data_IF_160042021251
#
_entry.id   IF_160042021251
#
_cell.length_a   1.000
_cell.length_b   1.000
_cell.length_c   1.000
_cell.angle_alpha   90.00
_cell.angle_beta   90.00
_cell.angle_gamma   90.00
#
_symmetry.space_group_name_H-M   'P 1'
#
loop_
_entity.id
_entity.type
_entity.pdbx_description
1 polymer ?
#
# COMPACT_ATOMS: atom_id res chain seq x y z
N UNK A 1 -3.50 -27.52 8.89
CA UNK A 1 -3.33 -27.44 7.80
C UNK A 1 -2.00 -26.72 7.24
N UNK A 2 -1.21 -27.21 6.62
CA UNK A 2 0.10 -26.78 6.09
C UNK A 2 -0.20 -25.55 5.41
N UNK A 3 0.59 -24.07 6.12
CA UNK A 3 0.40 -22.93 5.32
C UNK A 3 1.56 -23.12 3.95
N UNK A 4 0.83 -23.53 2.56
CA UNK A 4 1.41 -23.40 1.37
C UNK A 4 1.90 -21.97 1.38
N UNK A 5 3.09 -21.70 1.24
CA UNK A 5 3.67 -20.43 0.70
C UNK A 5 3.92 -20.85 -0.40
N UNK A 6 3.50 -19.63 -1.77
CA UNK A 6 3.93 -19.65 -3.13
C UNK A 6 5.02 -18.46 -3.38
N UNK A 7 5.85 -18.54 -4.51
CA UNK A 7 6.70 -17.10 -4.54
C UNK A 7 6.35 -16.21 -6.15
N UNK A 8 5.95 -15.42 -5.83
CA UNK A 8 5.30 -14.50 -6.80
C UNK A 8 7.28 -13.30 -6.88
N UNK A 9 7.24 -13.38 -8.23
CA UNK A 9 8.22 -12.38 -8.87
C UNK A 9 7.88 -11.33 -9.82
N UNK A 10 8.33 -9.96 -9.31
CA UNK A 10 7.84 -8.78 -10.00
C UNK A 10 9.55 -7.99 -10.33
N UNK A 11 9.29 -7.25 -11.35
CA UNK A 11 10.08 -5.92 -11.95
C UNK A 11 9.29 -4.72 -12.28
N UNK A 12 9.66 -3.69 -11.36
CA UNK A 12 9.03 -2.70 -10.85
C UNK A 12 9.83 -1.17 -11.35
N UNK A 13 10.96 -1.28 -11.76
CA UNK A 13 12.05 -0.18 -11.52
C UNK A 13 12.90 -0.66 -10.22
N UNK A 14 13.13 0.23 -9.71
CA UNK A 14 14.24 0.65 -8.94
C UNK A 14 13.51 -0.29 -7.29
N UNK A 15 14.30 -1.41 -7.13
CA UNK A 15 13.51 -2.61 -6.49
C UNK A 15 13.44 -1.98 -5.24
N UNK A 16 14.04 -0.68 -4.11
CA UNK A 16 13.81 -0.78 -3.07
C UNK A 16 12.00 -0.02 -3.09
N UNK A 17 11.88 0.85 -3.95
CA UNK A 17 10.29 1.17 -3.71
C UNK A 17 9.31 0.06 -4.38
N UNK A 18 9.47 -0.89 -4.45
CA UNK A 18 8.68 -2.30 -5.03
C UNK A 18 8.85 -3.05 -3.72
N UNK A 19 9.44 -2.95 -2.53
CA UNK A 19 9.64 -4.11 -1.19
C UNK A 19 8.51 -3.29 -0.73
N UNK A 20 8.55 -1.80 -0.46
CA UNK A 20 7.44 -1.23 0.73
C UNK A 20 5.85 -1.73 0.52
N UNK A 21 5.46 -1.67 -0.36
CA UNK A 21 3.97 -1.47 -0.63
C UNK A 21 3.16 -3.13 -0.28
N UNK A 22 4.30 -4.15 -0.66
CA UNK A 22 3.99 -5.67 -0.12
C UNK A 22 4.75 -5.81 1.14
N UNK A 23 5.50 -5.28 1.94
CA UNK A 23 5.69 -5.99 3.44
C UNK A 23 4.83 -5.35 4.25
N UNK A 24 4.61 -6.12 5.33
CA UNK A 24 3.36 -5.61 6.37
C UNK A 24 2.17 -6.36 6.16
N UNK A 25 1.57 -6.67 4.87
CA UNK A 25 0.53 -7.37 4.22
C UNK A 25 0.37 -8.29 5.33
N UNK A 26 -1.03 -8.93 5.89
CA UNK A 26 -1.19 -10.29 6.34
C UNK A 26 -1.23 -11.30 5.47
N UNK A 27 -0.48 -12.17 5.45
CA UNK A 27 -0.12 -13.38 4.31
C UNK A 27 0.82 -12.75 3.68
N UNK A 28 1.40 -12.30 3.48
CA UNK A 28 3.17 -11.89 3.60
C UNK A 28 4.33 -12.02 4.09
N UNK A 29 5.36 -13.25 3.87
CA UNK A 29 5.85 -13.75 4.93
C UNK A 29 7.14 -13.06 4.51
N UNK A 30 7.76 -12.89 3.24
CA UNK A 30 9.23 -11.87 2.67
C UNK A 30 9.25 -11.87 1.53
N UNK A 31 9.70 -10.46 1.56
CA UNK A 31 10.27 -9.63 0.30
C UNK A 31 11.59 -9.42 -0.16
N UNK A 32 12.12 -9.85 -1.31
CA UNK A 32 13.39 -9.74 -1.08
C UNK A 32 13.76 -9.03 -2.64
N UNK A 33 14.75 -8.34 -2.22
CA UNK A 33 15.21 -7.67 -3.50
C UNK A 33 16.27 -8.57 -4.20
N UNK A 34 16.27 -8.71 -5.93
CA UNK A 34 17.29 -9.12 -5.94
C UNK A 34 17.55 -9.04 -7.83
N UNK A 35 18.02 -9.93 -9.07
CA UNK A 35 18.24 -9.32 -9.64
C UNK A 35 17.46 -10.70 -10.77
N UNK A 36 17.02 -10.86 -11.60
CA UNK A 36 16.09 -12.23 -12.69
C UNK A 36 16.28 -11.57 -13.74
N UNK A 37 15.67 -12.59 -14.86
CA UNK A 37 15.83 -12.38 -16.63
C UNK A 37 16.63 -11.99 -17.11
N UNK A 38 17.87 -12.14 -16.90
CA UNK A 38 19.14 -12.03 -17.92
C UNK A 38 20.15 -13.18 -17.96
N UNK A 39 21.08 -12.49 -18.30
CA UNK A 39 22.03 -13.64 -18.66
C UNK A 39 23.22 -13.88 -17.94
N UNK A 40 23.64 -13.03 -17.08
CA UNK A 40 24.86 -13.36 -16.79
C UNK A 40 24.35 -14.40 -15.00
N UNK A 41 25.19 -14.83 -14.08
CA UNK A 41 25.59 -15.93 -13.48
C UNK A 41 25.45 -15.05 -12.22
N UNK A 42 25.21 -14.94 -11.15
CA UNK A 42 25.28 -14.29 -9.54
C UNK A 42 25.88 -12.22 -9.94
N UNK A 43 25.15 -11.51 -10.93
CA UNK A 43 25.52 -10.18 -11.21
C UNK A 43 25.59 -9.60 -9.51
N UNK A 44 26.44 -8.15 -9.21
CA UNK A 44 26.26 -7.50 -8.64
C UNK A 44 25.21 -5.99 -9.06
N UNK A 45 25.18 -5.09 -8.14
CA UNK A 45 24.19 -4.10 -8.35
C UNK A 45 24.88 -3.26 -9.04
N UNK A 46 26.40 -3.01 -9.37
CA UNK A 46 26.88 -2.22 -10.24
C UNK A 46 27.28 -2.70 -11.53
N UNK A 47 27.35 -4.56 -11.72
CA UNK A 47 27.25 -5.10 -13.07
C UNK A 47 25.40 -4.64 -13.59
N UNK A 48 24.49 -4.75 -12.94
CA UNK A 48 23.06 -4.77 -13.50
C UNK A 48 22.45 -2.88 -13.59
N UNK A 49 23.33 -2.47 -13.20
CA UNK A 49 23.00 -0.73 -12.98
C UNK A 49 23.89 -0.44 -14.29
N UNK A 50 24.74 -1.79 -14.71
CA UNK A 50 25.88 -1.18 -16.46
C UNK A 50 25.08 -1.41 -17.53
N UNK A 51 23.72 -1.95 -17.38
CA UNK A 51 22.79 -2.24 -18.14
C UNK A 51 23.58 -3.28 -19.09
N UNK A 52 24.36 -4.21 -18.76
CA UNK A 52 25.04 -5.30 -19.41
C UNK A 52 24.50 -6.87 -19.50
N UNK A 53 24.26 -7.27 -18.32
CA UNK A 53 23.90 -7.97 -17.77
C UNK A 53 22.21 -8.75 -18.33
N UNK A 54 21.51 -8.09 -18.99
CA UNK A 54 20.29 -8.49 -19.52
C UNK A 54 18.78 -8.41 -17.85
N UNK A 55 19.59 -8.52 -16.61
CA UNK A 55 18.91 -8.80 -15.62
C UNK A 55 18.07 -7.49 -15.38
N UNK A 56 16.62 -7.12 -14.56
CA UNK A 56 16.03 -6.68 -14.11
C UNK A 56 16.39 -6.66 -12.79
N UNK A 57 16.30 -5.46 -12.06
CA UNK A 57 15.82 -5.02 -10.85
C UNK A 57 14.42 -5.31 -10.31
N UNK A 58 14.28 -6.55 -9.47
CA UNK A 58 13.10 -7.47 -9.43
C UNK A 58 12.88 -7.77 -7.82
N UNK A 59 11.76 -7.93 -7.20
CA UNK A 59 11.22 -8.56 -5.91
C UNK A 59 10.95 -9.81 -6.40
N UNK A 60 10.91 -10.20 -5.22
CA UNK A 60 10.60 -11.56 -5.10
C UNK A 60 9.46 -12.00 -3.56
N UNK A 61 8.85 -12.48 -3.55
CA UNK A 61 8.04 -11.88 -2.47
C UNK A 61 7.01 -13.72 -2.42
N UNK A 62 7.37 -14.17 -0.53
CA UNK A 62 6.93 -15.77 -0.74
C UNK A 62 5.58 -14.95 0.20
N UNK A 63 4.48 -15.63 -0.23
CA UNK A 63 3.26 -15.36 0.21
C UNK A 63 2.57 -16.41 0.44
N UNK A 64 1.10 -16.61 1.56
CA UNK A 64 -0.04 -17.59 1.83
C UNK A 64 -0.95 -16.85 0.40
N UNK A 65 -1.14 -17.69 -0.51
CA UNK A 65 -2.71 -17.68 -1.36
C UNK A 65 -3.48 -17.42 -0.72
N UNK A 66 -3.76 -18.64 0.56
CA UNK A 66 -5.15 -18.15 0.75
C UNK A 66 -5.42 -17.18 2.13
N UNK A 67 -4.37 -16.35 2.45
CA UNK A 67 -4.29 -15.02 3.08
C UNK A 67 -4.38 -13.88 1.65
N UNK A 68 -3.50 -14.05 1.32
CA UNK A 68 -2.79 -12.85 0.23
C UNK A 68 -3.05 -13.20 -1.41
N UNK A 69 -4.23 -13.53 -1.98
CA UNK A 69 -4.16 -13.94 -3.48
C UNK A 69 -3.11 -13.70 -3.94
N UNK A 70 -2.75 -14.27 -5.18
CA UNK A 70 -1.45 -13.60 -6.55
C UNK A 70 -2.31 -12.32 -7.09
N UNK A 71 -3.90 -12.08 -7.40
CA UNK A 71 -4.70 -11.29 -8.27
C UNK A 71 -4.20 -10.09 -6.92
N UNK A 72 -4.27 -10.02 -5.80
CA UNK A 72 -4.36 -9.15 -4.96
C UNK A 72 -2.55 -8.57 -4.97
N UNK A 73 -1.65 -9.47 -5.09
CA UNK A 73 -0.12 -8.92 -5.83
C UNK A 73 -0.21 -8.31 -6.86
N UNK A 74 -0.96 -8.60 -7.86
CA UNK A 74 -0.82 -7.98 -9.18
C UNK A 74 -1.78 -6.36 -9.04
N UNK A 75 -2.71 -6.69 -8.19
CA UNK A 75 -3.57 -5.41 -8.14
C UNK A 75 -2.49 -4.30 -7.27
N UNK A 76 -1.83 -3.89 -6.42
CA UNK A 76 -0.73 -3.70 -5.96
C UNK A 76 0.40 -3.72 -7.15
N UNK A 77 0.94 -4.37 -7.45
CA UNK A 77 2.05 -4.28 -8.75
C UNK A 77 1.59 -3.40 -9.11
N UNK A 78 0.36 -3.35 -9.94
CA UNK A 78 -0.37 -2.16 -11.18
C UNK A 78 -0.09 -0.78 -10.68
N UNK A 79 0.03 -0.54 -9.12
CA UNK A 79 -0.44 0.25 -9.12
C UNK A 79 1.23 1.40 -8.43
N UNK A 80 1.96 0.48 -8.98
CA UNK A 80 3.69 0.81 -8.09
C UNK A 80 4.22 1.53 -9.40
N UNK A 81 3.78 0.97 -10.67
CA UNK A 81 4.56 0.92 -11.63
C UNK A 81 3.91 2.17 -12.52
N UNK A 82 4.41 2.54 -13.69
CA UNK A 82 3.84 3.04 -15.09
C UNK A 82 3.88 2.21 -16.38
N UNK A 83 2.36 1.64 -16.48
CA UNK A 83 2.96 0.26 -17.25
C UNK A 83 2.30 0.59 -18.88
N UNK A 84 2.70 1.85 -19.26
CA UNK A 84 2.85 2.14 -20.65
C UNK A 84 4.72 2.59 -20.65
N UNK A 85 5.40 2.36 -19.51
CA UNK A 85 6.84 2.49 -20.33
C UNK A 85 7.59 1.92 -20.33
N UNK A 86 7.95 1.36 -21.60
CA UNK A 86 9.01 0.90 -21.83
C UNK A 86 10.71 0.39 -21.91
N UNK A 87 10.88 2.32 -21.20
CA UNK A 87 12.40 2.12 -21.50
C UNK A 87 13.29 2.49 -19.35
N UNK A 88 12.20 2.03 -18.50
CA UNK A 88 11.97 2.16 -17.28
C UNK A 88 11.45 2.99 -16.28
N UNK A 89 11.64 3.14 -15.30
CA UNK A 89 10.11 3.64 -14.34
C UNK A 89 10.55 4.94 -13.70
N UNK A 90 10.04 5.49 -14.65
CA UNK A 90 10.50 7.63 -13.72
C UNK A 90 11.62 7.90 -14.30
N UNK A 91 11.97 8.03 -13.34
CA UNK A 91 13.47 8.72 -13.75
C UNK A 91 14.62 7.79 -13.56
N UNK A 92 14.07 6.28 -12.95
CA UNK A 92 15.27 5.42 -13.42
C UNK A 92 15.70 4.98 -14.30
N UNK A 93 16.16 5.03 -15.55
CA UNK A 93 15.66 4.71 -16.91
C UNK A 93 16.87 3.55 -17.02
N UNK A 94 16.88 2.53 -17.98
CA UNK A 94 17.77 1.33 -18.66
C UNK A 94 16.89 0.07 -18.50
N UNK A 95 17.58 -0.97 -19.31
CA UNK A 95 17.11 -2.33 -19.47
C UNK A 95 16.67 -2.77 -18.29
N UNK A 96 17.33 -2.84 -16.93
CA UNK A 96 17.59 -3.03 -15.38
C UNK A 96 16.02 -2.30 -14.48
N UNK A 97 15.88 -1.42 -15.21
CA UNK A 97 14.91 -1.03 -14.61
C UNK A 97 12.98 -0.91 -15.55
N UNK A 98 13.07 -1.44 -16.58
CA UNK A 98 11.98 -1.83 -17.08
C UNK A 98 11.11 -2.93 -16.26
N UNK A 99 9.25 -2.99 -16.61
CA UNK A 99 8.42 -3.87 -15.97
C UNK A 99 8.43 -4.95 -16.54
N UNK A 100 8.43 -5.58 -15.61
CA UNK A 100 8.12 -7.54 -16.29
C UNK A 100 7.06 -8.11 -14.72
N UNK A 101 6.01 -9.00 -14.74
CA UNK A 101 5.71 -10.10 -14.07
C UNK A 101 6.39 -11.06 -14.67
N UNK A 102 7.44 -11.77 -13.77
CA UNK A 102 7.93 -12.87 -13.35
C UNK A 102 6.70 -13.98 -13.19
N UNK A 103 6.05 -15.23 -13.99
CA UNK A 103 5.60 -16.26 -13.57
C UNK A 103 5.91 -17.53 -13.32
N UNK A 104 5.39 -17.83 -11.79
CA UNK A 104 6.22 -19.58 -11.22
C UNK A 104 5.60 -20.69 -11.94
N UNK A 105 4.65 -20.62 -12.52
CA UNK A 105 3.48 -21.69 -12.64
C UNK A 105 2.25 -21.07 -13.84
N UNK A 106 1.79 -21.88 -14.70
CA UNK A 106 0.39 -21.50 -15.30
C UNK A 106 -0.78 -20.79 -14.90
N UNK A 107 -1.18 -20.87 -13.84
CA UNK A 107 -2.09 -20.10 -13.46
C UNK A 107 -2.01 -18.88 -12.98
N UNK A 108 -0.42 -18.35 -12.33
CA UNK A 108 0.07 -17.22 -12.51
C UNK A 108 0.16 -16.43 -13.57
N UNK A 109 0.71 -17.17 -14.71
CA UNK A 109 0.66 -16.77 -16.05
C UNK A 109 -0.63 -16.04 -16.67
N UNK A 110 -1.88 -16.90 -16.17
CA UNK A 110 -3.38 -16.77 -16.92
C UNK A 110 -3.76 -15.76 -15.64
N UNK A 111 -3.38 -15.72 -15.01
CA UNK A 111 -3.96 -14.01 -13.84
C UNK A 111 -3.14 -12.96 -14.29
N UNK A 112 -2.30 -13.45 -14.31
CA UNK A 112 -1.21 -12.15 -14.95
C UNK A 112 -2.03 -11.39 -16.20
N UNK A 113 -2.16 -12.14 -17.42
CA UNK A 113 -2.60 -12.07 -18.86
C UNK A 113 -3.96 -11.22 -18.31
N UNK A 114 -5.11 -11.74 -17.70
CA UNK A 114 -6.51 -11.79 -17.38
C UNK A 114 -6.18 -10.21 -16.75
N UNK A 115 -5.25 -9.90 -15.85
CA UNK A 115 -5.27 -8.23 -14.97
C UNK A 115 -4.61 -7.40 -15.54
N UNK A 116 -3.87 -7.67 -16.51
CA UNK A 116 -2.94 -7.21 -17.73
C UNK A 116 -4.22 -6.63 -18.77
N UNK A 117 -5.12 -7.28 -19.06
CA UNK A 117 -6.17 -6.91 -20.08
C UNK A 117 -7.14 -6.08 -19.44
N UNK A 118 -7.55 -6.66 -18.34
CA UNK A 118 -8.38 -5.63 -17.21
C UNK A 118 -8.28 -4.47 -17.12
N UNK A 119 -6.86 -4.02 -16.78
CA UNK A 119 -6.37 -2.42 -16.78
C UNK A 119 -6.27 -1.97 -17.69
N UNK A 120 -5.82 -2.83 -19.00
CA UNK A 120 -5.80 -2.22 -20.80
C UNK A 120 -7.39 -1.28 -21.02
N UNK A 121 -8.26 -2.33 -20.24
CA UNK A 121 -9.78 -2.25 -20.55
C UNK A 121 -10.03 -0.60 -20.06
N UNK A 122 -9.78 -0.82 -18.57
CA UNK A 122 -10.16 0.16 -17.71
C UNK A 122 -10.06 1.73 -18.25
N UNK A 123 -9.22 2.46 -19.49
CA UNK A 123 -9.44 3.49 -19.34
C UNK A 123 -8.25 4.30 -19.06
N UNK A 124 -7.67 3.59 -17.96
CA UNK A 124 -6.77 4.63 -16.56
C UNK A 124 -5.65 5.42 -18.16
N UNK A 125 -5.24 4.29 -18.77
CA UNK A 125 -4.29 5.05 -19.14
C UNK A 125 -4.58 5.00 -20.81
N UNK A 126 -3.79 5.89 -21.66
CA UNK A 126 -4.44 6.50 -22.89
C UNK A 126 -3.25 5.40 -23.59
N UNK A 127 -2.32 5.10 -23.52
CA UNK A 127 -1.02 4.60 -24.16
C UNK A 127 -1.43 3.07 -23.68
N UNK A 128 -1.01 2.06 -24.27
CA UNK A 128 -1.04 0.90 -24.23
C UNK A 128 0.06 0.13 -23.08
N UNK A 129 -0.50 -0.85 -22.66
CA UNK A 129 0.20 -1.57 -20.98
C UNK A 129 0.66 -2.26 -21.95
N UNK A 130 2.42 -1.80 -22.06
CA UNK A 130 4.23 -2.94 -22.39
C UNK A 130 4.78 -3.58 -21.58
N UNK A 131 3.96 -3.58 -20.01
CA UNK A 131 4.75 -4.72 -19.14
C UNK A 131 4.35 -5.90 -19.83
N UNK A 132 5.64 -6.61 -19.43
CA UNK A 132 6.39 -8.56 -20.19
C UNK A 132 5.73 -9.28 -19.04
N UNK A 133 4.97 -10.29 -19.33
CA UNK A 133 4.94 -11.05 -18.69
C UNK A 133 5.54 -12.29 -19.47
N UNK A 134 6.67 -12.81 -18.19
CA UNK A 134 7.84 -13.56 -18.96
C UNK A 134 8.04 -14.90 -17.39
N UNK A 135 8.31 -16.18 -17.89
CA UNK A 135 8.46 -17.19 -17.53
C UNK A 135 9.70 -16.61 -16.37
N UNK A 136 9.22 -17.63 -14.95
CA UNK A 136 10.76 -17.05 -13.85
C UNK A 136 11.96 -18.01 -14.24
N UNK A 137 13.25 -17.09 -14.25
CA UNK A 137 14.15 -17.20 -14.23
C UNK A 137 15.22 -17.81 -13.09
N UNK A 138 16.38 -17.69 -13.28
CA UNK A 138 16.95 -17.67 -11.58
C UNK A 138 17.34 -16.49 -11.05
N UNK A 139 16.81 -16.12 -9.76
CA UNK A 139 16.57 -15.37 -9.42
C UNK A 139 17.95 -14.95 -8.06
N UNK A 140 18.49 -14.44 -8.40
CA UNK A 140 19.95 -13.25 -7.80
C UNK A 140 19.23 -12.43 -6.57
N UNK A 141 19.26 -13.28 -5.30
CA UNK A 141 19.12 -11.85 -3.82
C UNK A 141 20.46 -10.79 -4.02
N UNK A 142 19.55 -9.92 -3.98
CA UNK A 142 20.64 -8.46 -4.10
C UNK A 142 21.58 -8.21 -2.38
N UNK A 143 22.31 -7.81 -2.76
CA UNK A 143 23.24 -7.53 -1.44
C UNK A 143 22.80 -6.66 -0.36
N UNK A 144 22.64 -7.16 1.04
CA UNK A 144 22.29 -7.17 2.20
C UNK A 144 21.96 -5.28 2.59
N UNK A 145 23.00 -4.69 1.52
CA UNK A 145 22.69 -3.15 1.55
C UNK A 145 21.59 -2.87 1.21
N UNK A 146 20.82 -3.53 0.32
CA UNK A 146 19.35 -3.29 -0.67
C UNK A 146 18.38 -4.22 0.01
N UNK A 147 18.45 -4.82 1.48
CA UNK A 147 17.18 -5.35 1.43
C UNK A 147 17.07 -4.56 2.62
N UNK A 148 15.31 -4.27 3.23
CA UNK A 148 14.91 -3.77 4.08
C UNK A 148 15.33 -1.95 3.62
N UNK A 149 15.60 -1.57 2.67
CA UNK A 149 16.22 -0.56 2.34
C UNK A 149 15.40 0.59 2.91
N UNK A 150 13.97 0.36 2.77
CA UNK A 150 13.38 1.75 3.04
C UNK A 150 12.95 1.54 4.84
N UNK A 151 12.94 0.44 5.37
CA UNK A 151 13.33 0.85 6.87
C UNK A 151 14.98 0.65 7.68
N UNK A 152 15.53 0.41 6.75
CA UNK A 152 17.09 1.00 7.24
C UNK A 152 17.12 2.86 6.95
N UNK A 153 17.47 2.91 6.00
CA UNK A 153 17.16 3.98 5.33
C UNK A 153 15.97 5.44 5.19
N UNK A 154 14.72 5.09 5.79
CA UNK A 154 13.98 5.74 5.68
C UNK A 154 13.81 7.38 4.87
N UNK A 155 14.88 7.97 5.40
CA UNK A 155 14.62 9.70 5.26
C UNK A 155 15.25 9.67 3.95
N UNK A 156 16.13 8.80 3.47
CA UNK A 156 16.74 8.50 1.88
C UNK A 156 15.21 8.13 0.90
N UNK A 157 14.94 7.03 1.43
CA UNK A 157 13.88 6.10 1.14
C UNK A 157 12.86 7.17 0.51
N UNK A 158 12.41 7.77 1.55
CA UNK A 158 11.31 8.81 1.14
C UNK A 158 11.71 9.94 0.22
N UNK A 159 12.89 10.57 0.06
CA UNK A 159 13.31 11.55 -0.41
C UNK A 159 13.22 11.15 -2.34
N UNK A 160 13.98 9.67 -2.12
CA UNK A 160 13.90 8.98 -3.11
C UNK A 160 12.57 8.55 -3.82
N UNK A 161 11.66 7.97 -3.48
CA UNK A 161 10.24 7.72 -3.72
C UNK A 161 9.74 9.01 -4.38
N UNK A 162 9.82 10.43 -3.54
CA UNK A 162 9.03 11.73 -4.11
C UNK A 162 10.09 11.92 -5.61
N UNK A 163 11.32 11.63 -5.26
CA UNK A 163 12.11 12.77 -6.06
C UNK A 163 12.26 11.61 -7.81
N UNK A 164 12.35 10.70 -7.51
CA UNK A 164 12.06 9.72 -8.54
C UNK A 164 11.07 10.15 -9.89
N UNK A 165 9.91 10.39 -9.16
CA UNK A 165 8.51 10.48 -9.74
C UNK A 165 7.64 9.42 -9.46
N UNK A 166 7.63 8.72 -8.91
CA UNK A 166 7.01 7.52 -8.62
C UNK A 166 5.66 7.81 -7.86
N UNK A 167 5.89 8.33 -6.63
CA UNK A 167 5.13 8.88 -5.98
C UNK A 167 3.82 9.75 -6.70
N UNK A 168 4.28 10.99 -7.63
CA UNK A 168 3.50 11.63 -8.55
C UNK A 168 2.91 10.72 -9.11
N UNK A 169 3.24 9.66 -10.05
CA UNK A 169 2.48 9.46 -10.88
C UNK A 169 1.16 8.28 -9.82
N UNK A 170 1.59 7.92 -8.49
CA UNK A 170 0.76 7.11 -7.68
C UNK A 170 -0.28 8.22 -7.82
N UNK A 171 0.02 9.19 -7.39
CA UNK A 171 -0.81 10.14 -6.88
C UNK A 171 -1.75 10.68 -8.10
N UNK A 172 -0.66 10.37 -9.37
CA UNK A 172 -2.12 11.30 -10.46
C UNK A 172 -2.86 10.28 -11.03
N UNK A 173 -2.58 8.88 -10.95
CA UNK A 173 -3.21 7.69 -11.62
C UNK A 173 -4.42 6.78 -10.88
N UNK A 174 -3.91 6.72 -9.32
CA UNK A 174 -4.26 5.50 -8.49
C UNK A 174 -4.98 6.41 -7.30
N UNK A 175 -4.56 8.18 -7.04
CA UNK A 175 -6.15 8.58 -6.11
C UNK A 175 -7.16 8.52 -6.23
N UNK A 176 -8.16 8.12 -5.75
CA UNK A 176 -9.79 8.08 -5.75
C UNK A 176 -10.06 9.73 -5.50
N UNK A 177 -10.14 10.09 -6.72
CA UNK A 177 -10.20 11.40 -7.26
C UNK A 177 -11.76 11.47 -7.71
N UNK A 178 -12.79 11.62 -6.40
CA UNK A 178 -13.92 11.44 -6.62
C UNK A 178 -14.12 13.48 -6.21
N UNK A 179 -15.08 13.84 -7.43
CA UNK A 179 -15.72 15.03 -7.61
C UNK A 179 -16.45 15.73 -6.92
N UNK A 180 -16.89 16.62 -6.00
CA UNK A 180 -17.49 17.23 -5.00
C UNK A 180 -18.97 17.13 -5.13
N UNK A 181 -19.47 16.68 -5.76
CA UNK A 181 -20.50 16.44 -6.09
C UNK A 181 -20.94 14.93 -6.43
N UNK A 182 -20.02 14.13 -6.30
CA UNK A 182 -19.93 12.65 -6.32
C UNK A 182 -20.11 12.52 -5.05
N UNK A 183 -18.97 13.21 -4.02
CA UNK A 183 -18.70 13.17 -1.88
C UNK A 183 -20.13 13.87 -1.85
N UNK A 184 -20.63 14.71 -2.22
CA UNK A 184 -22.20 15.23 -1.58
C UNK A 184 -22.91 14.37 -1.74
N UNK A 185 -23.28 13.84 -2.53
CA UNK A 185 -24.20 12.52 -3.25
C UNK A 185 -23.64 10.89 -2.12
N UNK A 186 -22.74 10.41 -1.99
CA UNK A 186 -21.71 9.79 -1.13
C UNK A 186 -21.93 9.78 -0.37
N UNK A 187 -21.80 11.30 0.50
CA UNK A 187 -21.75 11.19 2.11
C UNK A 187 -22.60 12.29 2.63
N UNK A 188 -23.01 11.72 3.80
CA UNK A 188 -23.44 12.51 4.49
C UNK A 188 -23.35 14.19 5.04
N UNK A 189 -23.34 15.02 5.50
CA UNK A 189 -23.40 16.39 5.68
C UNK A 189 -21.96 16.61 6.31
N UNK A 190 -21.89 16.02 7.61
CA UNK A 190 -20.89 15.54 8.63
C UNK A 190 -19.72 15.05 7.67
N UNK A 191 -20.17 13.97 7.59
CA UNK A 191 -18.84 12.71 6.49
C UNK A 191 -18.44 13.69 5.73
N UNK A 192 -19.22 14.34 5.03
CA UNK A 192 -18.45 15.51 3.66
C UNK A 192 -17.84 16.45 4.56
N UNK A 193 -17.96 17.53 5.37
CA UNK A 193 -17.09 18.58 6.27
C UNK A 193 -16.07 17.92 7.26
N UNK A 194 -15.89 16.57 7.28
CA UNK A 194 -14.74 16.10 8.30
C UNK A 194 -14.20 15.91 6.97
N UNK A 195 -13.92 15.29 6.14
CA UNK A 195 -13.47 14.38 5.29
C UNK A 195 -12.71 15.55 4.49
N UNK A 196 -13.16 16.26 3.89
CA UNK A 196 -12.80 17.61 3.04
C UNK A 196 -12.42 18.41 3.51
N UNK A 197 -12.98 19.32 4.41
CA UNK A 197 -13.39 20.89 5.02
C UNK A 197 -12.25 20.74 5.96
N UNK A 198 -12.22 19.70 6.73
CA UNK A 198 -11.39 19.31 7.92
C UNK A 198 -11.92 19.75 9.42
N UNK A 199 -13.17 19.99 8.96
CA UNK A 199 -13.80 19.83 10.13
C UNK A 199 -13.39 18.41 11.35
N UNK A 200 -14.41 18.80 12.34
CA UNK A 200 -14.33 17.48 13.53
C UNK A 200 -15.38 17.67 14.33
N UNK A 201 -15.53 15.98 14.06
CA UNK A 201 -17.14 15.70 14.72
C UNK A 201 -16.88 15.90 16.12
N UNK A 202 -18.38 16.10 16.74
CA UNK A 202 -18.28 16.00 18.53
C UNK A 202 -17.56 15.06 19.31
N UNK A 203 -17.05 15.37 20.14
CA UNK A 203 -16.70 14.53 21.19
C UNK A 203 -18.01 13.43 22.15
N UNK A 204 -17.78 11.99 22.08
CA UNK A 204 -18.69 11.24 22.77
C UNK A 204 -20.27 11.01 21.61
N UNK A 205 -20.68 11.93 20.71
CA UNK A 205 -21.66 11.61 19.86
C UNK A 205 -21.34 11.35 18.28
N UNK A 206 -20.53 10.80 18.31
CA UNK A 206 -20.05 9.62 17.00
C UNK A 206 -20.25 8.27 17.00
N UNK A 207 -19.61 7.68 15.64
CA UNK A 207 -20.37 6.09 16.10
C UNK A 207 -19.55 5.15 16.44
N UNK A 208 -18.06 5.67 16.29
CA UNK A 208 -17.43 4.24 16.88
C UNK A 208 -16.09 4.54 17.65
N UNK A 209 -16.53 5.66 18.86
CA UNK A 209 -15.85 6.29 19.64
C UNK A 209 -15.74 5.21 20.96
N UNK A 210 -17.14 4.20 21.25
CA UNK A 210 -17.43 3.03 21.97
C UNK A 210 -17.48 1.87 21.03
N UNK A 211 -17.06 1.54 20.12
CA UNK A 211 -17.35 0.50 19.27
C UNK A 211 -15.85 0.05 19.59
N UNK A 212 -15.86 -1.57 20.19
CA UNK A 212 -14.67 -2.21 20.14
C UNK A 212 -15.17 -4.05 19.64
N UNK A 213 -16.05 -3.73 18.81
CA UNK A 213 -16.03 -5.39 18.18
C UNK A 213 -15.16 -5.51 16.98
N UNK A 214 -14.86 -6.71 17.04
CA UNK A 214 -13.79 -7.24 15.52
C UNK A 214 -14.01 -6.47 14.51
N UNK A 215 -12.95 -6.42 14.05
CA UNK A 215 -13.08 -5.92 12.50
C UNK A 215 -12.05 -4.65 12.24
N UNK A 216 -11.74 -3.96 10.95
CA UNK A 216 -11.27 -3.21 10.35
C UNK A 216 -12.09 -1.91 10.14
N UNK A 217 -11.52 -0.58 10.32
CA UNK A 217 -12.11 0.83 10.37
C UNK A 217 -11.38 1.22 8.74
N UNK A 218 -11.81 1.42 7.18
CA UNK A 218 -11.93 1.77 6.50
C UNK A 218 -11.70 3.31 5.82
N UNK A 219 -11.32 3.88 4.99
CA UNK A 219 -11.80 5.34 4.71
C UNK A 219 -12.83 5.34 3.96
N UNK A 220 -13.76 5.88 4.53
CA UNK A 220 -15.18 6.40 3.82
C UNK A 220 -14.91 6.37 2.37
N UNK A 221 -14.06 7.47 1.89
CA UNK A 221 -14.76 7.43 0.36
C UNK A 221 -13.60 6.71 -0.52
N UNK A 222 -12.46 6.18 -0.02
CA UNK A 222 -11.77 5.05 -0.84
C UNK A 222 -11.58 3.62 -0.59
N UNK A 223 -12.08 3.52 0.77
CA UNK A 223 -12.69 1.92 1.31
C UNK A 223 -10.83 1.16 1.41
N UNK A 224 -10.25 2.18 1.49
CA UNK A 224 -8.42 1.88 2.00
C UNK A 224 -8.46 1.66 3.28
N UNK A 225 -8.02 0.31 3.79
CA UNK A 225 -7.79 -0.28 5.35
C UNK A 225 -6.50 0.85 6.18
N UNK A 226 -7.43 1.47 7.01
CA UNK A 226 -6.72 2.33 8.12
C UNK A 226 -6.24 1.80 9.14
N UNK A 227 -7.28 1.21 9.90
CA UNK A 227 -6.79 1.25 11.20
C UNK A 227 -7.10 -0.38 11.43
N UNK A 228 -6.73 -1.79 12.57
CA UNK A 228 -7.49 -2.60 13.11
C UNK A 228 -8.75 -1.93 14.57
N UNK A 229 -9.37 -2.94 15.08
CA UNK A 229 -10.09 -2.72 15.91
C UNK A 229 -8.87 -3.65 17.00
N UNK A 230 -8.00 -4.20 16.67
CA UNK A 230 -7.11 -4.93 17.58
C UNK A 230 -6.15 -3.20 18.16
N UNK A 231 -5.95 -2.55 17.42
CA UNK A 231 -5.16 -1.55 17.68
C UNK A 231 -6.17 -0.70 18.64
N UNK A 232 -6.89 -0.46 18.90
CA UNK A 232 -7.95 0.38 18.96
C UNK A 232 -8.58 0.38 20.77
N UNK A 233 -8.87 1.40 21.23
CA UNK A 233 -8.73 1.53 22.94
C UNK A 233 -9.04 2.81 23.08
N UNK A 234 -9.71 2.73 24.66
CA UNK A 234 -10.51 4.19 25.00
C UNK A 234 -9.49 4.90 25.23
N UNK A 235 -9.20 6.23 25.16
CA UNK A 235 -8.05 6.77 25.21
C UNK A 235 -9.24 8.49 26.35
N UNK A 236 -10.39 7.70 26.46
CA UNK A 236 -11.54 8.72 27.01
C UNK A 236 -11.39 10.54 26.74
N UNK A 237 -10.80 10.39 25.05
CA UNK A 237 -11.12 12.08 24.29
C UNK A 237 -12.52 11.86 23.98
N UNK A 238 -13.22 10.83 23.60
CA UNK A 238 -14.53 11.06 22.80
C UNK A 238 -14.15 10.55 21.50
N UNK A 239 -13.13 10.33 21.01
CA UNK A 239 -13.13 9.92 19.14
C UNK A 239 -12.11 8.37 19.53
N UNK A 240 -12.46 7.69 18.46
CA UNK A 240 -12.24 6.39 17.86
C UNK A 240 -10.54 6.56 18.44
N UNK A 241 -9.99 6.48 18.98
CA UNK A 241 -8.22 6.50 19.59
C UNK A 241 -7.91 4.74 18.58
N UNK A 242 -6.63 4.87 18.01
CA UNK A 242 -5.59 3.67 17.53
C UNK A 242 -4.47 3.77 18.37
N UNK A 243 -3.15 3.28 18.47
CA UNK A 243 -2.39 3.06 18.68
C UNK A 243 -1.10 2.88 17.65
N UNK A 244 -1.62 2.32 16.56
CA UNK A 244 -0.87 2.52 15.25
C UNK A 244 -2.08 2.09 13.82
N UNK A 245 -1.76 2.68 12.59
CA UNK A 245 -2.46 2.26 11.98
C UNK A 245 -2.11 0.69 11.23
N UNK A 246 -2.97 -0.03 10.43
CA UNK A 246 -2.99 -1.13 9.62
C UNK A 246 -1.24 -0.95 8.77
N UNK A 247 -1.36 0.25 8.15
CA UNK A 247 0.30 0.47 7.64
C UNK A 247 0.02 2.17 7.44
N UNK A 248 1.55 2.26 8.27
CA UNK A 248 2.16 3.64 8.33
C UNK A 248 1.80 4.20 6.77
N UNK A 249 2.43 3.48 6.11
CA UNK A 249 3.04 4.18 4.76
C UNK A 249 1.21 4.36 3.87
N UNK A 250 0.28 3.76 4.31
CA UNK A 250 -1.14 4.44 3.61
C UNK A 250 -1.32 6.13 4.31
N UNK A 251 -1.24 6.23 5.26
CA UNK A 251 -1.20 7.96 6.24
C UNK A 251 -0.10 8.79 5.70
N UNK A 252 -0.63 10.01 5.20
CA UNK A 252 0.05 11.45 5.52
C UNK A 252 -0.19 12.12 6.62
N UNK A 253 0.84 12.01 7.44
CA UNK A 253 1.15 13.36 8.63
C UNK A 253 1.61 14.44 8.39
N UNK A 254 0.83 15.55 8.99
CA UNK A 254 1.05 17.18 7.85
C UNK A 254 1.08 17.95 9.28
N UNK A 255 2.30 18.69 9.56
CA UNK A 255 2.09 19.74 10.61
C UNK A 255 0.78 20.46 10.35
N UNK A 256 -0.02 20.58 11.73
CA UNK A 256 -0.84 21.58 11.75
C UNK A 256 -1.02 23.05 12.87
N UNK A 257 -1.28 23.77 12.27
CA UNK A 257 -0.65 25.08 12.92
C UNK A 257 -2.18 26.20 13.08
N UNK A 258 -3.42 25.21 12.82
CA UNK A 258 -4.96 25.90 13.24
C UNK A 258 -4.98 25.98 14.65
N UNK A 259 -6.26 26.78 15.19
CA UNK A 259 -6.14 26.71 16.32
C UNK A 259 -5.16 27.48 17.31
N UNK A 260 -3.69 27.85 17.01
CA UNK A 260 -2.99 28.57 17.74
C UNK A 260 -2.18 26.91 18.65
N UNK A 261 -2.79 25.85 17.77
CA UNK A 261 -1.79 24.30 18.46
C UNK A 261 -0.84 24.14 17.64
N UNK A 262 0.11 23.16 17.85
CA UNK A 262 0.98 22.67 16.99
C UNK A 262 0.57 21.40 17.04
N UNK A 263 -0.28 20.60 16.03
CA UNK A 263 -0.45 19.19 15.80
C UNK A 263 0.14 18.42 15.19
N UNK A 264 -0.04 17.36 14.45
CA UNK A 264 0.56 16.38 13.60
C UNK A 264 -0.94 16.17 12.69
N UNK A 265 -1.86 16.76 11.90
CA UNK A 265 -2.77 16.10 11.16
C UNK A 265 -2.72 14.97 10.63
N UNK A 266 -3.42 13.88 10.46
CA UNK A 266 -3.50 12.57 9.63
C UNK A 266 -4.33 12.67 8.75
N UNK A 267 -4.20 12.40 7.31
CA UNK A 267 -4.82 12.13 6.09
C UNK A 267 -4.82 10.48 5.43
N UNK A 268 -5.99 9.98 5.31
CA UNK A 268 -5.60 9.23 3.78
C UNK A 268 -4.98 9.73 2.88
N UNK A 269 -3.77 8.49 2.54
CA UNK A 269 -3.53 9.06 1.20
C UNK A 269 -3.88 8.94 -0.45
N UNK A 270 -5.12 7.99 -0.14
CA UNK A 270 -5.62 7.69 -1.39
C UNK A 270 -6.49 8.68 -1.75
N UNK A 271 -7.12 9.15 -1.01
CA UNK A 271 -8.73 9.88 -0.88
C UNK A 271 -8.14 11.34 -0.52
N UNK A 272 -7.04 11.95 0.20
CA UNK A 272 -6.68 13.07 0.70
C UNK A 272 -7.57 13.44 1.62
N UNK A 273 -8.47 12.48 2.18
CA UNK A 273 -9.44 12.48 3.12
C UNK A 273 -8.73 13.04 4.65
N UNK A 274 -9.61 13.79 5.26
CA UNK A 274 -8.81 14.38 6.94
C UNK A 274 -9.31 13.19 7.67
N UNK A 275 -8.34 12.55 8.29
CA UNK A 275 -9.29 11.49 9.56
C UNK A 275 -9.14 12.02 10.87
N UNK A 276 -7.88 13.11 11.00
CA UNK A 276 -7.84 13.56 12.85
C UNK A 276 -6.44 13.80 12.88
N UNK A 277 -6.05 13.58 13.82
CA UNK A 277 -4.78 13.72 14.72
C UNK A 277 -3.82 13.23 14.87
N UNK A 278 -3.02 12.83 15.48
CA UNK A 278 -2.09 12.08 15.94
C UNK A 278 -1.05 12.80 17.15
N UNK A 279 -0.98 12.05 18.11
CA UNK A 279 -0.58 12.35 19.84
C UNK A 279 0.69 11.55 20.33
N UNK A 280 1.16 12.11 21.38
CA UNK A 280 2.14 11.39 21.48
C UNK A 280 2.02 10.98 22.98
N UNK A 281 0.94 11.13 23.55
CA UNK A 281 0.14 10.91 24.87
C UNK A 281 -0.72 9.40 24.63
N UNK A 282 -0.30 8.33 24.11
CA UNK A 282 -0.61 6.64 23.70
C UNK A 282 -0.12 5.97 24.72
N UNK A 283 -1.00 5.15 24.55
CA UNK A 283 -0.21 3.86 25.45
C UNK A 283 0.95 3.02 24.51
N UNK A 284 1.98 1.99 25.03
CA UNK A 284 2.97 1.40 24.19
C UNK A 284 3.74 2.87 24.49
N UNK A 285 5.29 1.79 23.73
CA UNK A 285 6.55 2.33 23.39
C UNK A 285 6.41 3.64 22.64
N UNK A 286 5.64 3.66 21.43
CA UNK A 286 6.37 4.53 20.52
C UNK A 286 5.11 5.91 20.73
N UNK A 287 3.99 6.29 21.82
CA UNK A 287 3.20 6.77 22.69
C UNK A 287 2.10 7.65 21.47
N UNK A 288 2.50 6.82 20.44
CA UNK A 288 0.89 7.20 19.32
C UNK A 288 -0.02 6.98 20.02
N UNK A 289 -0.88 8.32 20.02
CA UNK A 289 -2.39 8.35 19.76
C UNK A 289 -3.28 8.50 18.31
N UNK A 290 -3.71 7.74 17.45
CA UNK A 290 -4.32 8.48 16.02
C UNK A 290 -5.75 9.00 16.55
N UNK A 291 -6.26 9.81 16.74
CA UNK A 291 -7.44 10.05 18.11
C UNK A 291 -8.47 10.93 16.24
N UNK A 292 -8.84 9.19 15.44
CA UNK A 292 -9.84 9.83 14.25
C UNK A 292 -11.14 10.05 14.42
N UNK A 293 -11.99 11.01 13.48
CA UNK A 293 -13.18 11.24 13.38
C UNK A 293 -13.80 9.72 12.84
N UNK A 294 -14.74 9.08 13.65
CA UNK A 294 -16.16 8.19 12.96
C UNK A 294 -16.57 8.17 11.72
N UNK A 295 -16.55 9.67 11.24
CA UNK A 295 -16.94 10.25 10.30
C UNK A 295 -16.16 10.18 8.96
N UNK A 296 -15.17 9.98 8.96
CA UNK A 296 -13.90 9.92 8.16
C UNK A 296 -13.72 8.04 7.56
N UNK A 297 -14.42 7.64 8.67
CA UNK A 297 -14.08 6.14 8.50
C UNK A 297 -15.46 5.17 8.47
N UNK A 298 -15.38 4.10 7.89
CA UNK A 298 -16.43 3.17 7.93
C UNK A 298 -16.27 1.58 8.25
N UNK A 299 -17.00 0.69 9.09
CA UNK A 299 -16.33 0.14 10.10
C UNK A 299 -16.81 -1.39 9.23
N UNK A 300 -16.11 -2.30 8.92
CA UNK A 300 -16.26 -3.34 8.66
C UNK A 300 -16.04 -4.29 9.51
N UNK A 301 -17.26 -5.19 10.39
CA UNK A 301 -16.86 -6.03 11.18
C UNK A 301 -17.03 -7.57 10.42
N UNK A 302 -15.85 -8.65 11.52
CA UNK A 302 -14.85 -9.49 10.84
C UNK A 302 -15.17 -10.37 10.12
N UNK A 303 -16.77 -10.55 10.48
CA UNK A 303 -17.83 -11.79 9.80
C UNK A 303 -17.81 -11.40 7.95
N UNK A 304 -17.97 -9.67 7.94
CA UNK A 304 -17.90 -9.22 6.41
C UNK A 304 -16.49 -9.46 5.98
N UNK A 305 -15.75 -9.30 6.67
CA UNK A 305 -14.15 -9.03 5.77
C UNK A 305 -13.96 -9.35 4.38
N UNK A 306 -14.60 -11.01 4.41
CA UNK A 306 -14.63 -12.02 3.37
C UNK A 306 -15.92 -11.29 2.29
N UNK A 307 -16.70 -10.82 2.17
CA UNK A 307 -17.38 -10.55 1.49
C UNK A 307 -17.48 -9.28 0.92
N UNK A 308 -17.12 -8.71 1.60
CA UNK A 308 -16.35 -7.33 1.35
C UNK A 308 -14.94 -7.19 0.74
N UNK A 309 -13.98 -8.01 0.31
CA UNK A 309 -12.60 -8.14 -0.48
C UNK A 309 -11.73 -7.63 0.54
N UNK A 310 -12.00 -7.81 1.87
CA UNK A 310 -11.01 -7.62 2.82
C UNK A 310 -10.22 -9.26 3.66
N UNK A 311 -10.96 -9.99 3.05
CA UNK A 311 -10.26 -11.19 3.94
C UNK A 311 -9.18 -11.17 4.29
N UNK A 312 -8.04 -11.13 3.52
CA UNK A 312 -6.75 -11.20 4.42
C UNK A 312 -6.32 -10.54 5.58
N UNK A 313 -7.24 -9.11 6.12
CA UNK A 313 -7.23 -9.09 7.27
C UNK A 313 -7.91 -10.14 8.47
N UNK A 314 -8.83 -11.48 8.21
CA UNK A 314 -9.22 -12.33 8.86
C UNK A 314 -8.26 -12.47 9.90
N UNK A 315 -7.30 -12.59 9.75
CA UNK A 315 -5.92 -13.05 10.06
C UNK A 315 -5.75 -12.33 11.77
N UNK A 316 -5.73 -10.93 11.55
CA UNK A 316 -5.81 -9.99 12.76
C UNK A 316 -6.84 -10.41 13.73
N UNK A 317 -7.68 -11.38 13.51
CA UNK A 317 -8.56 -11.84 14.77
C UNK A 317 -8.98 -12.92 15.28
N UNK A 318 -7.80 -14.00 14.11
CA UNK A 318 -7.67 -15.43 14.31
C UNK A 318 -6.96 -15.17 15.73
N UNK A 319 -7.28 -16.33 16.96
CA UNK A 319 -7.26 -16.30 17.79
C UNK A 319 -5.48 -16.83 17.56
N UNK A 320 -4.23 -17.32 18.73
CA UNK A 320 -3.07 -18.09 18.42
C UNK A 320 -3.54 -19.01 19.49
#
# INVERSE_FOLDING_TARGET
MFEEYKLATFAGGCFWCMVSPFDEQPGIKEVISGYTGGHKENPTYEEVCSNTTGHYEAVQITYNPAVFPYEKLLDLFWQQIDPTDAGGQFHDRGQSYRTAIFYHDEEQRRLAEASKAVLAMSGRFQKPIVTEILPVGPFYRAEERHQDYYKRNPLHYNLYKEGSGRARFIRKNWKTVKSDEQLRKELTALQYEVTKNNATEPPFRNEYWNNFEDGIYVDIISGEPLFSSTDKYDAGCGWPSFMKPLRRMDLEERLDLSHGMRRIEVRAKQSDSHLGHVFDDGPGPDKARYCINSAALRFIHKDKLEEEGYGQFLSLFQTQ
#
